data_IF_735093102939
#
_entry.id   IF_735093102939
#
_cell.length_a   1.000
_cell.length_b   1.000
_cell.length_c   1.000
_cell.angle_alpha   90.00
_cell.angle_beta   90.00
_cell.angle_gamma   90.00
#
_symmetry.space_group_name_H-M   'P 1'
#
loop_
_entity.id
_entity.type
_entity.pdbx_description
1 polymer ?
#
# COMPACT_ATOMS: atom_id res chain seq x y z
N UNK A 1 -25.67 -1.93 3.27
CA UNK A 1 -24.44 -1.74 2.77
C UNK A 1 -23.59 -2.40 4.11
N UNK A 2 -22.31 -3.10 3.87
CA UNK A 2 -21.66 -3.90 4.59
C UNK A 2 -20.27 -4.21 4.32
N UNK A 3 -19.61 -3.27 5.17
CA UNK A 3 -18.27 -3.07 4.89
C UNK A 3 -17.16 -3.39 5.86
N UNK A 4 -16.03 -3.95 4.97
CA UNK A 4 -15.27 -4.99 5.55
C UNK A 4 -13.61 -4.42 5.56
N UNK A 5 -12.81 -3.89 6.81
CA UNK A 5 -11.45 -3.58 6.62
C UNK A 5 -10.78 -4.98 6.70
N UNK A 6 -9.84 -4.41 5.81
CA UNK A 6 -8.06 -5.78 5.91
C UNK A 6 -6.94 -4.74 6.19
N UNK A 7 -6.51 -5.52 6.60
CA UNK A 7 -5.18 -5.04 7.45
C UNK A 7 -3.88 -6.50 6.93
N UNK A 8 -2.88 -5.76 6.35
CA UNK A 8 -1.82 -6.20 6.05
C UNK A 8 -0.54 -5.41 6.30
N UNK A 9 0.66 -5.95 6.08
CA UNK A 9 1.76 -5.57 6.41
C UNK A 9 2.83 -5.82 4.78
N UNK A 10 2.85 -4.98 4.24
CA UNK A 10 3.45 -4.61 3.11
C UNK A 10 5.34 -4.11 3.43
N UNK A 11 5.95 -4.52 3.16
CA UNK A 11 7.42 -4.54 3.45
C UNK A 11 7.87 -4.35 1.97
N UNK A 12 8.23 -2.87 1.72
CA UNK A 12 9.28 -2.35 0.70
C UNK A 12 11.28 -2.47 1.04
N UNK A 13 11.82 -3.18 0.14
CA UNK A 13 13.31 -3.36 0.67
C UNK A 13 13.84 -1.73 0.34
N UNK A 14 13.21 -1.24 -0.78
CA UNK A 14 14.37 0.25 -1.28
C UNK A 14 13.16 1.38 -0.57
N UNK A 15 13.97 2.35 -0.97
CA UNK A 15 13.06 3.76 -1.00
C UNK A 15 12.32 3.55 -2.20
N UNK A 16 10.69 3.94 -1.67
CA UNK A 16 9.57 3.69 -2.87
C UNK A 16 9.02 5.18 -2.97
N UNK A 17 8.36 5.16 -4.03
CA UNK A 17 7.13 6.34 -4.67
C UNK A 17 6.14 5.77 -5.36
N UNK A 18 5.50 6.05 -4.06
CA UNK A 18 3.69 5.61 -4.74
C UNK A 18 2.74 6.77 -5.20
N UNK A 19 2.71 6.78 -6.20
CA UNK A 19 1.65 7.76 -6.69
C UNK A 19 0.43 8.31 -5.74
N UNK A 20 0.20 9.63 -5.52
CA UNK A 20 -0.82 10.28 -4.48
C UNK A 20 0.25 10.35 -2.82
N UNK A 21 1.40 10.24 -3.21
CA UNK A 21 2.26 10.53 -2.30
C UNK A 21 3.07 11.42 -3.05
N UNK A 22 3.56 12.58 -2.26
CA UNK A 22 4.48 13.48 -3.42
C UNK A 22 6.26 13.18 -2.51
N UNK A 23 6.69 12.49 -1.97
CA UNK A 23 7.35 12.15 -1.26
C UNK A 23 7.68 10.67 -1.07
N UNK A 24 9.29 10.41 -1.43
CA UNK A 24 9.23 8.96 -1.38
C UNK A 24 9.58 8.52 0.20
N UNK A 25 9.17 7.14 0.22
CA UNK A 25 9.04 6.58 1.29
C UNK A 25 10.33 5.72 2.08
N UNK A 26 10.76 5.88 2.59
CA UNK A 26 12.12 4.98 3.35
C UNK A 26 11.46 3.30 3.02
N UNK A 27 12.68 2.55 3.09
CA UNK A 27 12.79 1.27 2.78
C UNK A 27 11.61 0.51 4.41
N UNK A 28 11.37 0.06 4.39
CA UNK A 28 10.60 -0.38 5.90
C UNK A 28 9.20 -1.12 5.60
N UNK A 29 8.92 -1.55 6.78
CA UNK A 29 7.46 -2.52 6.83
C UNK A 29 6.37 -1.44 7.00
N UNK A 30 4.79 -1.29 6.46
CA UNK A 30 4.06 -0.41 6.24
C UNK A 30 2.73 -0.96 6.27
N UNK A 31 1.82 -0.90 7.29
CA UNK A 31 0.69 -1.06 7.51
C UNK A 31 -0.46 -0.36 6.43
N UNK A 32 -0.95 -1.61 5.70
CA UNK A 32 -1.81 -1.27 4.65
C UNK A 32 -3.28 -1.94 5.07
N UNK A 33 -4.27 -0.86 4.89
CA UNK A 33 -5.23 -0.52 4.76
C UNK A 33 -6.28 -0.98 3.65
N UNK A 34 -6.72 -2.06 3.47
CA UNK A 34 -8.08 -2.13 2.35
C UNK A 34 -9.61 -2.73 2.84
N UNK A 35 -10.49 -0.85 2.33
CA UNK A 35 -11.70 -0.92 2.55
C UNK A 35 -12.60 -2.00 1.55
N UNK A 36 -13.57 -3.05 1.36
CA UNK A 36 -13.73 -3.71 0.91
C UNK A 36 -15.82 -3.86 1.18
N UNK A 37 -16.61 -3.25 0.37
CA UNK A 37 -18.02 -3.58 0.34
C UNK A 37 -18.55 -4.76 -0.67
N UNK A 38 -19.05 -5.32 0.39
CA UNK A 38 -20.22 -6.28 -0.29
C UNK A 38 -21.32 -5.50 -1.57
N UNK A 39 -21.20 -6.68 -2.73
CA UNK A 39 -21.53 -6.53 -3.54
C UNK A 39 -22.91 -6.80 -3.29
N UNK A 40 -24.28 -6.65 -2.93
CA UNK A 40 -25.22 -7.18 -2.95
C UNK A 40 -26.02 -7.17 -4.45
N UNK A 41 -27.46 -8.53 -4.11
CA UNK A 41 -27.86 -9.03 -5.36
C UNK A 41 -27.08 -10.18 -6.09
N UNK A 42 -25.60 -11.08 -5.78
CA UNK A 42 -25.21 -11.73 -6.13
C UNK A 42 -25.73 -13.29 -5.43
N UNK A 43 -25.65 -14.44 -6.42
CA UNK A 43 -26.31 -15.61 -5.51
C UNK A 43 -24.61 -16.07 -4.92
N UNK A 44 -24.02 -15.29 -4.57
CA UNK A 44 -22.74 -15.47 -3.85
C UNK A 44 -22.03 -14.16 -3.38
N UNK A 45 -21.54 -14.70 -2.42
CA UNK A 45 -20.58 -13.05 -1.31
C UNK A 45 -19.57 -12.86 -2.22
N UNK A 46 -19.63 -11.49 -2.60
CA UNK A 46 -18.71 -10.55 -3.67
C UNK A 46 -18.07 -9.81 -2.85
N UNK A 47 -16.50 -9.31 -3.16
CA UNK A 47 -16.44 -7.92 -2.32
C UNK A 47 -16.04 -7.32 -3.22
N UNK A 48 -16.18 -5.53 -3.66
CA UNK A 48 -15.33 -4.45 -4.12
C UNK A 48 -14.45 -4.28 -3.03
N UNK A 49 -12.97 -3.82 -3.54
CA UNK A 49 -12.60 -2.36 -2.63
C UNK A 49 -13.11 -1.30 -3.47
N UNK A 50 -13.16 -0.51 -2.12
CA UNK A 50 -13.81 0.64 -2.38
C UNK A 50 -12.21 2.18 -1.76
N UNK A 51 -11.33 1.13 -1.12
CA UNK A 51 -10.59 2.43 -0.59
C UNK A 51 -9.16 1.34 0.04
N UNK A 52 -7.61 1.92 -0.33
CA UNK A 52 -6.54 1.52 0.24
C UNK A 52 -6.02 2.56 0.94
N UNK A 53 -5.62 2.78 1.92
CA UNK A 53 -4.67 3.55 3.04
C UNK A 53 -3.67 2.81 3.46
N UNK A 54 -2.67 4.05 3.94
CA UNK A 54 -1.04 3.44 3.88
C UNK A 54 -0.75 4.11 5.07
N UNK A 55 -0.25 3.32 6.38
CA UNK A 55 -0.02 3.86 7.35
C UNK A 55 1.71 4.13 7.46
N UNK A 56 2.20 5.47 7.34
CA UNK A 56 3.31 5.92 6.61
C UNK A 56 4.34 6.91 7.82
N UNK A 57 5.60 7.23 8.15
CA UNK A 57 5.77 8.05 8.69
C UNK A 57 5.66 9.76 7.98
N UNK A 58 5.49 10.37 9.59
CA UNK A 58 4.81 12.11 9.11
C UNK A 58 6.39 12.78 8.63
N UNK A 59 6.19 13.57 7.56
CA UNK A 59 6.74 14.73 7.17
C UNK A 59 7.10 15.69 8.70
N UNK A 60 8.30 15.65 8.71
CA UNK A 60 8.78 16.60 9.98
C UNK A 60 8.65 16.83 11.33
N UNK A 61 7.73 15.25 11.49
CA UNK A 61 7.61 15.37 12.59
C UNK A 61 8.33 13.76 13.27
N UNK A 62 9.81 13.69 14.02
CA UNK A 62 9.76 12.48 13.76
C UNK A 62 9.48 11.57 15.19
N UNK A 63 9.13 10.04 14.56
CA UNK A 63 8.22 9.28 15.38
C UNK A 63 6.80 9.10 15.21
N UNK A 64 6.61 10.21 14.91
CA UNK A 64 4.67 10.26 14.13
C UNK A 64 4.52 9.65 12.87
N UNK A 65 3.04 8.97 13.05
CA UNK A 65 3.19 8.13 11.47
C UNK A 65 1.38 8.96 11.33
N UNK A 66 1.36 9.17 10.32
CA UNK A 66 0.27 9.25 9.42
C UNK A 66 -0.18 8.33 8.23
N UNK A 67 -1.77 8.02 8.12
CA UNK A 67 -2.72 7.06 7.46
C UNK A 67 -3.04 8.06 6.06
N UNK A 68 -2.45 7.97 4.91
CA UNK A 68 -2.76 8.26 3.60
C UNK A 68 -3.69 7.50 2.68
N UNK A 69 -4.53 8.03 2.23
CA UNK A 69 -5.32 7.40 0.51
C UNK A 69 -4.62 7.37 -0.26
N UNK A 70 -4.06 6.00 -0.96
CA UNK A 70 -3.71 5.83 -2.16
C UNK A 70 -4.60 4.94 -3.15
N UNK A 71 -4.20 5.00 -4.42
CA UNK A 71 -4.74 4.15 -5.27
C UNK A 71 -4.04 2.39 -5.37
N UNK A 72 -5.03 1.47 -5.42
CA UNK A 72 -4.48 0.24 -4.90
C UNK A 72 -3.76 -0.69 -6.34
N UNK A 73 -3.74 0.25 -7.61
CA UNK A 73 -3.19 0.24 -8.66
C UNK A 73 -1.64 0.69 -8.27
N UNK A 74 -1.59 1.89 -7.69
CA UNK A 74 -0.71 2.68 -7.31
C UNK A 74 0.48 2.03 -6.59
N UNK A 75 -0.56 0.90 -5.23
CA UNK A 75 0.34 0.11 -4.55
C UNK A 75 0.88 -0.80 -5.00
N UNK A 76 0.32 -1.75 -5.98
CA UNK A 76 1.06 -2.60 -6.68
C UNK A 76 2.06 -2.38 -7.71
N UNK A 77 1.99 -1.09 -8.25
CA UNK A 77 2.92 -0.36 -9.10
C UNK A 77 4.60 -0.48 -8.13
N UNK A 78 4.15 0.13 -7.13
CA UNK A 78 5.13 0.41 -6.14
C UNK A 78 5.55 -0.99 -5.66
N UNK A 79 4.89 -2.43 -5.32
CA UNK A 79 5.58 -3.40 -5.07
C UNK A 79 6.79 -3.77 -6.39
N UNK A 80 5.91 -3.71 -7.48
CA UNK A 80 6.86 -4.21 -8.55
C UNK A 80 7.91 -3.58 -8.59
N UNK A 81 7.89 -2.19 -8.21
CA UNK A 81 9.06 -1.59 -8.80
C UNK A 81 10.42 -1.74 -7.37
N UNK A 82 10.09 -1.57 -6.29
CA UNK A 82 10.62 -2.80 -5.42
C UNK A 82 11.42 -4.00 -5.83
N UNK A 83 9.91 -4.93 -6.04
CA UNK A 83 11.02 -6.30 -6.75
C UNK A 83 12.16 -6.28 -7.91
N UNK A 84 11.91 -5.40 -8.70
CA UNK A 84 13.03 -4.65 -9.57
C UNK A 84 14.08 -4.88 -9.21
N UNK A 85 14.08 -3.48 -8.50
CA UNK A 85 15.02 -2.91 -7.76
C UNK A 85 16.29 -3.88 -6.67
N UNK A 86 15.43 -4.85 -6.27
CA UNK A 86 16.08 -6.25 -5.43
C UNK A 86 16.90 -7.08 -6.74
N UNK A 87 16.20 -7.07 -8.23
CA UNK A 87 17.22 -7.94 -9.36
C UNK A 87 18.30 -7.39 -9.67
N UNK A 88 18.36 -6.21 -9.82
CA UNK A 88 19.42 -5.29 -10.37
C UNK A 88 20.52 -5.27 -9.59
N UNK A 89 20.04 -5.36 -8.36
CA UNK A 89 21.09 -4.94 -7.17
C UNK A 89 21.86 -6.70 -7.03
N UNK A 90 21.28 -8.02 -7.58
CA UNK A 90 21.52 -9.43 -7.35
C UNK A 90 22.38 -9.49 -8.62
N UNK A 91 22.44 -8.88 -9.62
CA UNK A 91 23.37 -8.91 -10.97
C UNK A 91 24.34 -8.41 -11.26
N UNK A 92 24.76 -7.75 -10.32
CA UNK A 92 25.67 -7.03 -10.33
C UNK A 92 27.38 -7.23 -9.41
N UNK A 93 27.15 -8.41 -8.57
CA UNK A 93 27.79 -8.98 -7.39
C UNK A 93 27.80 -10.56 -8.35
#
# INVERSE_FOLDING_TARGET
MTIRSRRETITFRHPVHIRGIERALPAGAYEVVTDEEMIEGLSFASWRRIATMITVPSEGVRGATEMLSIGSVDLADAQAADAQSEQAGAAHD
#
